data_IF_323166383939
#
_entry.id   IF_323166383939
#
_cell.length_a   1.000
_cell.length_b   1.000
_cell.length_c   1.000
_cell.angle_alpha   90.00
_cell.angle_beta   90.00
_cell.angle_gamma   90.00
#
_symmetry.space_group_name_H-M   'P 1'
#
loop_
_entity.id
_entity.type
_entity.pdbx_description
1 polymer ?
#
# COMPACT_ATOMS: atom_id res chain seq x y z
N UNK A 1 12.26 -13.52 27.07
CA UNK A 1 12.24 -12.41 25.95
C UNK A 1 11.83 -13.91 24.44
N UNK A 2 10.38 -13.23 24.40
CA UNK A 2 9.31 -14.15 23.64
C UNK A 2 9.44 -14.24 22.46
N UNK A 3 9.13 -15.31 21.90
CA UNK A 3 8.52 -15.60 20.50
C UNK A 3 8.22 -14.18 19.30
N UNK A 4 7.32 -13.09 20.40
CA UNK A 4 6.90 -11.90 19.22
C UNK A 4 8.60 -11.00 18.80
N UNK A 5 9.78 -11.09 19.59
CA UNK A 5 10.87 -10.39 19.78
C UNK A 5 11.43 -10.82 18.48
N UNK A 6 11.62 -12.00 18.43
CA UNK A 6 12.26 -12.54 16.92
C UNK A 6 11.54 -12.73 15.90
N UNK A 7 10.07 -12.48 15.72
CA UNK A 7 9.42 -12.23 14.70
C UNK A 7 9.45 -10.97 14.32
N UNK A 8 9.82 -9.97 15.13
CA UNK A 8 9.81 -8.50 15.19
C UNK A 8 11.34 -7.82 14.41
N UNK A 9 11.80 -8.82 15.12
CA UNK A 9 13.34 -8.68 14.60
C UNK A 9 13.28 -9.20 12.77
N UNK A 10 12.90 -10.23 12.26
CA UNK A 10 12.94 -10.59 10.92
C UNK A 10 11.74 -9.69 10.34
N UNK A 11 10.50 -9.06 10.54
CA UNK A 11 10.44 -8.29 9.71
C UNK A 11 10.76 -6.78 9.55
N UNK A 12 11.58 -6.82 10.92
CA UNK A 12 12.62 -5.26 10.21
C UNK A 12 13.76 -5.83 9.53
N UNK A 13 14.47 -6.87 9.45
CA UNK A 13 15.39 -7.36 8.44
C UNK A 13 14.93 -7.42 7.15
N UNK A 14 13.55 -7.79 7.09
CA UNK A 14 12.70 -8.04 5.86
C UNK A 14 12.73 -6.69 5.46
N UNK A 15 12.00 -5.62 5.77
CA UNK A 15 11.72 -4.08 5.85
C UNK A 15 12.75 -3.56 5.01
N UNK A 16 14.24 -3.51 5.97
CA UNK A 16 15.32 -3.03 5.82
C UNK A 16 15.98 -2.95 4.64
N UNK A 17 16.10 -4.54 4.34
CA UNK A 17 16.27 -5.58 3.07
C UNK A 17 15.47 -4.79 1.71
N UNK A 18 14.20 -5.11 1.82
CA UNK A 18 13.24 -4.45 0.52
C UNK A 18 13.78 -3.09 0.34
N UNK A 19 14.08 -2.20 1.48
CA UNK A 19 14.00 -0.72 1.31
C UNK A 19 15.46 0.03 0.79
N UNK A 20 16.32 -1.18 0.72
CA UNK A 20 17.71 -1.70 0.65
C UNK A 20 18.05 -0.01 -0.95
N UNK A 21 17.53 -0.17 -1.49
CA UNK A 21 18.08 0.70 -3.04
C UNK A 21 17.59 2.26 -2.53
N UNK A 22 16.33 2.23 -2.25
CA UNK A 22 15.36 3.54 -1.65
C UNK A 22 16.43 4.18 -0.73
N UNK A 23 16.67 3.75 0.50
CA UNK A 23 17.46 3.63 1.23
C UNK A 23 18.88 4.67 0.87
N UNK A 24 19.91 3.72 0.27
CA UNK A 24 20.69 4.35 -0.21
C UNK A 24 20.34 5.84 -1.29
N UNK A 25 19.74 5.73 -1.93
CA UNK A 25 19.49 6.46 -3.04
C UNK A 25 18.98 8.21 -2.40
N UNK A 26 17.89 7.68 -1.18
CA UNK A 26 17.28 9.13 -0.57
C UNK A 26 18.20 9.88 0.59
N UNK A 27 18.37 8.58 1.27
CA UNK A 27 19.56 8.95 2.92
C UNK A 27 20.79 9.46 2.64
N UNK A 28 21.41 8.69 1.37
CA UNK A 28 23.04 9.22 0.73
C UNK A 28 22.45 10.44 0.25
N UNK A 29 21.60 11.01 -0.56
CA UNK A 29 21.82 11.82 -1.01
C UNK A 29 21.37 12.93 0.07
N UNK A 30 20.58 13.11 1.08
CA UNK A 30 20.21 13.53 2.19
C UNK A 30 21.42 14.16 3.05
N UNK A 31 22.28 13.27 3.23
CA UNK A 31 23.28 12.88 4.03
C UNK A 31 24.50 14.30 3.38
N UNK A 32 24.63 14.10 2.41
CA UNK A 32 25.32 14.93 1.19
C UNK A 32 24.73 16.33 1.20
N UNK A 33 24.31 16.49 1.33
CA UNK A 33 23.24 18.00 0.97
C UNK A 33 23.45 18.56 2.22
N UNK A 34 23.74 17.80 3.45
CA UNK A 34 23.58 18.37 5.32
C UNK A 34 25.23 18.19 4.81
N UNK A 35 25.97 17.67 4.50
CA UNK A 35 27.60 17.44 5.22
C UNK A 35 28.05 18.77 5.12
N UNK A 36 28.85 18.85 5.78
CA UNK A 36 29.89 19.99 6.27
C UNK A 36 29.31 21.17 6.55
N UNK A 37 27.60 21.00 6.68
CA UNK A 37 26.99 22.47 7.30
C UNK A 37 26.78 22.06 8.36
N UNK A 38 27.44 23.44 9.38
CA UNK A 38 27.11 23.52 10.99
C UNK A 38 25.44 24.13 11.26
N UNK A 39 25.13 24.24 10.62
CA UNK A 39 23.48 25.42 10.36
C UNK A 39 22.71 24.86 9.50
N UNK A 40 21.39 24.67 9.39
CA UNK A 40 20.31 24.88 8.58
C UNK A 40 20.14 26.37 8.29
N UNK A 41 20.82 26.40 6.92
CA UNK A 41 20.33 27.67 5.97
C UNK A 41 19.51 27.24 4.36
N UNK A 42 19.54 28.41 4.03
CA UNK A 42 18.43 28.25 2.75
C UNK A 42 18.92 27.25 1.81
N UNK A 43 20.74 27.15 1.47
CA UNK A 43 21.09 26.77 1.00
C UNK A 43 20.57 25.26 1.44
N UNK A 44 21.01 24.97 2.23
CA UNK A 44 20.65 23.42 2.92
C UNK A 44 19.45 22.57 2.83
N UNK A 45 18.65 23.80 2.86
CA UNK A 45 16.73 23.87 2.52
C UNK A 45 16.62 23.82 1.20
N UNK A 46 17.16 24.25 0.25
CA UNK A 46 17.47 24.43 -1.23
C UNK A 46 17.62 22.51 -2.17
N UNK A 47 18.83 22.27 -1.01
CA UNK A 47 19.44 20.97 -1.64
C UNK A 47 18.23 20.03 -0.78
N UNK A 48 17.84 20.23 0.19
CA UNK A 48 17.30 18.90 0.85
C UNK A 48 15.70 18.59 -0.19
N UNK A 49 15.22 20.02 -0.72
CA UNK A 49 14.09 19.75 -1.39
C UNK A 49 14.24 19.33 -2.97
N UNK A 50 15.50 19.22 -3.67
CA UNK A 50 15.76 18.48 -4.53
C UNK A 50 15.69 17.01 -4.56
N UNK A 51 16.76 16.86 -3.31
CA UNK A 51 16.78 15.31 -2.71
C UNK A 51 15.20 14.94 -2.74
N UNK A 52 14.32 15.44 -2.26
CA UNK A 52 13.06 14.75 -2.11
C UNK A 52 12.13 14.75 -3.21
N UNK A 53 12.70 15.66 -3.86
CA UNK A 53 11.85 15.64 -5.83
C UNK A 53 12.39 14.71 -6.17
N UNK A 54 13.79 14.70 -6.41
CA UNK A 54 14.21 13.17 -7.18
C UNK A 54 14.07 11.93 -6.74
N UNK A 55 13.40 12.33 -5.55
CA UNK A 55 13.53 10.69 -4.71
C UNK A 55 11.55 10.45 -5.04
N UNK A 56 11.17 11.44 -5.45
CA UNK A 56 9.61 10.93 -6.01
C UNK A 56 8.65 11.15 -5.12
N UNK A 57 9.21 12.06 -4.10
CA UNK A 57 7.78 12.51 -2.71
C UNK A 57 7.03 13.02 -3.58
N UNK A 58 7.87 13.62 -4.55
CA UNK A 58 6.23 14.97 -4.97
C UNK A 58 6.41 16.44 -5.15
N UNK A 59 6.01 17.25 -5.39
CA UNK A 59 6.40 18.63 -5.41
C UNK A 59 5.28 19.23 -4.28
N UNK A 60 4.52 18.93 -4.38
CA UNK A 60 3.61 19.70 -3.46
C UNK A 60 3.58 18.80 -1.89
N UNK A 61 3.87 18.05 -1.69
CA UNK A 61 4.81 16.65 0.19
C UNK A 61 5.90 18.03 0.18
N UNK A 62 6.78 17.58 -0.92
CA UNK A 62 8.03 18.01 -0.43
C UNK A 62 8.21 19.89 -0.17
N UNK A 63 7.32 20.41 -0.63
CA UNK A 63 7.39 22.14 -0.11
C UNK A 63 6.65 22.06 1.30
N UNK A 64 5.53 21.38 1.23
CA UNK A 64 5.33 21.29 2.96
C UNK A 64 6.21 20.55 3.81
N UNK A 65 6.97 19.60 3.08
CA UNK A 65 8.00 18.96 4.04
C UNK A 65 9.07 20.49 4.68
N UNK A 66 9.34 20.97 3.78
CA UNK A 66 10.29 22.11 3.76
C UNK A 66 9.94 23.50 4.33
N UNK A 67 8.82 24.00 4.50
CA UNK A 67 7.73 25.15 5.14
C UNK A 67 7.88 24.58 6.72
N UNK A 68 7.18 22.91 7.12
CA UNK A 68 7.55 22.72 8.13
C UNK A 68 9.41 22.79 8.82
N UNK A 69 9.99 22.20 8.34
CA UNK A 69 11.44 22.49 8.97
C UNK A 69 11.84 23.51 8.79
N UNK A 70 11.60 24.80 7.87
CA UNK A 70 11.30 26.13 8.25
C UNK A 70 11.30 26.78 9.80
N UNK A 71 9.75 26.60 9.79
CA UNK A 71 8.87 26.76 10.94
C UNK A 71 9.80 26.50 11.94
N UNK A 72 10.16 24.88 12.29
CA UNK A 72 11.26 23.89 13.58
C UNK A 72 11.92 24.95 13.96
N UNK A 73 12.88 25.41 12.39
CA UNK A 73 14.03 26.31 12.88
C UNK A 73 14.18 27.43 13.31
N UNK A 74 13.00 28.21 13.01
CA UNK A 74 12.81 29.59 12.80
C UNK A 74 12.39 29.39 14.71
N UNK A 75 11.48 28.59 15.09
CA UNK A 75 11.36 28.47 16.81
C UNK A 75 12.24 27.93 17.47
N UNK A 76 13.04 27.54 17.30
CA UNK A 76 14.26 26.46 17.94
C UNK A 76 15.49 26.90 18.15
N UNK A 77 15.60 28.43 17.18
CA UNK A 77 16.70 29.10 17.29
C UNK A 77 18.14 28.49 16.39
N UNK A 78 18.13 27.01 17.23
CA UNK A 78 19.70 27.00 16.79
C UNK A 78 18.95 25.53 16.35
N UNK A 79 19.50 24.76 15.10
CA UNK A 79 19.25 23.24 14.49
C UNK A 79 20.73 22.89 13.68
N UNK A 80 21.61 22.17 14.45
CA UNK A 80 22.66 20.98 13.97
C UNK A 80 21.75 20.38 12.87
N UNK A 81 22.84 20.26 11.86
CA UNK A 81 22.48 19.06 10.56
C UNK A 81 22.36 17.68 11.69
N UNK A 82 22.88 17.55 12.71
CA UNK A 82 22.37 16.32 13.11
C UNK A 82 20.97 15.86 13.56
N UNK A 83 20.41 17.30 14.14
CA UNK A 83 19.12 17.33 14.94
C UNK A 83 17.88 17.31 13.38
N UNK A 84 18.26 17.79 12.34
CA UNK A 84 17.99 18.50 11.13
C UNK A 84 17.37 16.28 10.43
N UNK A 85 17.97 16.01 10.59
CA UNK A 85 17.85 14.21 10.11
C UNK A 85 16.60 14.05 10.69
N UNK A 86 16.54 14.12 11.98
CA UNK A 86 15.80 13.65 12.95
C UNK A 86 14.44 14.29 13.64
N UNK A 87 14.78 16.05 12.59
CA UNK A 87 13.19 16.05 12.68
C UNK A 87 12.80 16.27 11.18
N UNK A 88 13.79 16.24 10.32
CA UNK A 88 12.97 15.46 8.86
C UNK A 88 12.71 14.08 8.78
N UNK A 89 12.80 13.46 9.30
CA UNK A 89 11.83 12.15 9.94
C UNK A 89 11.15 12.07 10.28
N UNK A 90 10.37 12.83 12.08
CA UNK A 90 9.50 13.04 12.39
C UNK A 90 8.42 13.76 11.61
N UNK A 91 8.82 14.59 10.71
CA UNK A 91 8.08 15.15 9.70
C UNK A 91 6.86 14.98 8.69
N UNK A 92 8.45 13.46 8.37
CA UNK A 92 8.01 12.80 6.98
C UNK A 92 6.73 11.27 7.79
N UNK A 93 6.90 11.41 9.09
CA UNK A 93 6.38 10.22 9.61
C UNK A 93 4.68 10.57 9.85
N UNK A 94 4.81 12.12 10.11
CA UNK A 94 3.45 13.29 10.76
C UNK A 94 2.52 13.43 9.34
N UNK A 95 3.07 13.20 8.46
CA UNK A 95 3.06 13.63 6.87
C UNK A 95 2.12 11.78 6.68
N UNK A 96 2.56 11.03 6.73
CA UNK A 96 2.25 9.60 6.53
C UNK A 96 0.81 9.15 7.42
N UNK A 97 -0.46 9.17 6.46
CA UNK A 97 -1.43 8.34 7.33
C UNK A 97 -1.32 7.03 7.47
N UNK A 98 -1.62 6.64 8.42
CA UNK A 98 -1.52 4.85 8.71
C UNK A 98 -2.68 4.13 8.95
N UNK A 99 -2.85 3.08 8.55
CA UNK A 99 -4.40 2.73 9.45
C UNK A 99 -4.58 2.44 11.14
N UNK A 100 -5.42 2.64 11.61
CA UNK A 100 -6.19 3.08 12.87
C UNK A 100 -6.28 1.73 13.56
N UNK A 101 -5.87 0.77 13.20
CA UNK A 101 -5.77 -0.45 13.87
C UNK A 101 -4.52 -0.75 14.92
N UNK A 102 -5.16 -0.55 15.74
CA UNK A 102 -4.30 -0.38 16.84
C UNK A 102 -3.54 -1.80 17.05
N UNK A 103 -2.66 -1.84 17.76
CA UNK A 103 -1.76 -3.28 18.22
C UNK A 103 -2.04 -4.80 17.67
N UNK A 104 -2.14 -4.40 16.79
CA UNK A 104 -2.57 -6.15 16.01
C UNK A 104 -1.01 -6.13 14.77
N UNK A 105 -1.16 -7.79 14.12
CA UNK A 105 -0.30 -7.83 13.02
C UNK A 105 -1.27 -7.59 11.48
N UNK A 106 -2.17 -6.22 12.11
CA UNK A 106 -2.74 -5.56 10.90
C UNK A 106 -3.99 -6.56 10.37
N UNK A 107 -4.08 -7.96 10.37
CA UNK A 107 -4.84 -9.44 10.05
C UNK A 107 -6.04 -9.14 10.87
N UNK A 108 -6.38 -8.53 11.62
CA UNK A 108 -7.71 -8.50 12.79
C UNK A 108 -8.54 -7.97 11.71
N UNK A 109 -9.54 -8.61 12.01
CA UNK A 109 -10.93 -8.02 11.37
C UNK A 109 -11.83 -7.09 12.09
N UNK A 110 -12.64 -6.08 11.70
CA UNK A 110 -13.63 -5.47 12.67
C UNK A 110 -14.54 -6.60 13.52
N UNK A 111 -14.76 -6.52 14.62
CA UNK A 111 -15.88 -7.36 15.37
C UNK A 111 -17.09 -7.49 14.48
N UNK A 112 -17.73 -6.03 14.43
CA UNK A 112 -19.04 -5.80 13.86
C UNK A 112 -19.22 -6.49 12.47
N UNK A 113 -17.83 -6.67 12.01
CA UNK A 113 -18.19 -7.72 10.36
C UNK A 113 -18.03 -9.04 10.18
N UNK A 114 -19.13 -9.92 10.40
CA UNK A 114 -19.35 -11.15 9.87
C UNK A 114 -18.65 -11.69 8.89
N UNK A 115 -18.78 -10.70 7.93
CA UNK A 115 -17.79 -11.38 5.95
C UNK A 115 -16.94 -10.00 6.16
N UNK A 116 -16.13 -9.87 5.87
CA UNK A 116 -15.39 -8.72 5.73
C UNK A 116 -14.88 -8.43 4.43
N UNK A 117 -15.10 -7.81 3.26
CA UNK A 117 -14.88 -7.94 1.96
C UNK A 117 -14.00 -7.28 1.44
N UNK A 118 -13.17 -7.38 0.69
CA UNK A 118 -11.89 -6.63 0.29
C UNK A 118 -12.02 -6.72 -1.31
N UNK A 119 -12.70 -5.48 -2.06
CA UNK A 119 -12.40 -5.23 -3.25
C UNK A 119 -10.69 -4.94 -3.85
N UNK A 120 -10.23 -5.68 -4.22
CA UNK A 120 -8.80 -4.60 -4.83
C UNK A 120 -8.76 -4.29 -6.62
N UNK A 121 -8.44 -2.99 -6.69
CA UNK A 121 -8.04 -2.67 -7.62
C UNK A 121 -6.71 -1.78 -8.07
N UNK A 122 -6.52 -1.48 -9.23
CA UNK A 122 -5.42 -1.02 -9.97
C UNK A 122 -5.29 -1.30 -11.32
N UNK A 123 -3.96 -0.85 -11.75
CA UNK A 123 -3.85 -1.18 -13.69
C UNK A 123 -2.76 -2.55 -13.53
N UNK A 124 -3.33 -3.01 -14.46
CA UNK A 124 -2.97 -4.14 -15.15
C UNK A 124 -0.76 -4.15 -14.21
N UNK A 125 -0.45 -5.19 -14.15
CA UNK A 125 1.09 -5.55 -14.11
C UNK A 125 1.33 -4.45 -12.69
N UNK A 126 0.68 -4.27 -11.28
CA UNK A 126 0.86 -3.58 -10.47
C UNK A 126 1.39 -4.29 -9.17
N UNK A 127 0.67 -5.57 -9.77
CA UNK A 127 1.23 -6.96 -8.69
C UNK A 127 -0.70 -7.36 -7.64
N UNK A 128 -1.44 -7.19 -8.26
CA UNK A 128 -3.25 -7.23 -7.99
C UNK A 128 -3.23 -8.72 -7.37
N UNK A 129 -2.77 -9.52 -8.09
CA UNK A 129 -3.52 -11.12 -7.79
C UNK A 129 -2.02 -11.35 -7.18
N UNK A 130 -0.50 -10.96 -7.25
CA UNK A 130 -0.35 -11.30 -6.44
C UNK A 130 -0.39 -11.19 -4.75
N UNK A 131 -0.71 -9.74 -4.14
CA UNK A 131 -1.12 -9.22 -3.71
C UNK A 131 -2.23 -9.98 -2.39
N UNK A 132 -3.09 -10.68 -3.23
CA UNK A 132 -4.53 -10.85 -3.14
C UNK A 132 -3.99 -12.29 -2.82
N UNK A 133 -3.43 -13.27 -3.07
CA UNK A 133 -2.31 -14.50 -2.83
C UNK A 133 -1.91 -13.99 -1.68
N UNK A 134 -0.93 -13.45 -1.26
CA UNK A 134 -0.24 -12.68 0.27
C UNK A 134 -1.17 -12.74 1.12
N UNK A 135 -2.31 -11.55 0.75
CA UNK A 135 -3.12 -10.96 2.02
C UNK A 135 -4.01 -12.47 2.26
N UNK A 136 -4.21 -13.72 1.35
CA UNK A 136 -4.74 -14.38 1.93
C UNK A 136 -4.17 -15.35 2.73
N UNK A 137 -3.01 -15.51 2.30
CA UNK A 137 -1.69 -16.50 3.07
C UNK A 137 -1.92 -15.75 4.68
N UNK A 138 -1.34 -13.97 4.46
CA UNK A 138 -1.82 -13.62 5.82
C UNK A 138 -3.09 -13.67 6.42
N UNK A 139 -4.07 -13.51 5.86
CA UNK A 139 -5.35 -13.90 6.82
C UNK A 139 -5.70 -15.64 7.17
N UNK A 140 -5.39 -16.42 6.32
CA UNK A 140 -5.45 -17.85 6.73
C UNK A 140 -4.33 -18.16 7.57
N UNK A 141 -2.68 -17.32 7.92
CA UNK A 141 -1.72 -17.72 9.00
C UNK A 141 -2.76 -17.14 9.96
N UNK A 142 -3.45 -15.97 10.26
CA UNK A 142 -4.11 -15.46 11.21
C UNK A 142 -5.51 -16.57 11.76
N UNK A 143 -5.33 -17.52 11.24
CA UNK A 143 -6.64 -18.34 11.60
C UNK A 143 -8.30 -18.17 11.01
N UNK A 144 -7.77 -17.21 10.10
CA UNK A 144 -9.22 -16.86 9.14
C UNK A 144 -9.76 -18.04 8.14
N UNK A 145 -10.64 -17.53 7.88
CA UNK A 145 -11.37 -18.55 6.86
C UNK A 145 -11.78 -17.50 5.87
N UNK A 146 -10.87 -18.00 4.49
CA UNK A 146 -10.75 -16.71 3.79
C UNK A 146 -11.34 -17.27 2.42
N UNK A 147 -12.31 -16.40 1.47
CA UNK A 147 -12.53 -16.66 0.08
C UNK A 147 -11.90 -15.62 -0.95
N UNK A 148 -11.72 -16.13 -2.37
CA UNK A 148 -11.15 -15.25 -3.41
C UNK A 148 -12.22 -15.66 -4.83
N UNK A 149 -12.23 -14.31 -5.07
CA UNK A 149 -13.36 -14.16 -6.27
C UNK A 149 -12.47 -13.47 -7.48
N UNK A 150 -12.36 -13.98 -8.67
CA UNK A 150 -11.73 -13.98 -9.66
C UNK A 150 -12.39 -13.21 -10.99
N UNK A 151 -12.47 -11.85 -10.50
CA UNK A 151 -13.60 -10.87 -11.05
C UNK A 151 -12.97 -10.24 -12.76
N UNK A 152 -11.64 -10.52 -12.35
CA UNK A 152 -10.72 -10.31 -13.69
C UNK A 152 -11.00 -11.19 -15.27
N UNK A 153 -12.06 -11.13 -15.09
CA UNK A 153 -12.95 -12.20 -16.25
C UNK A 153 -12.52 -12.17 -17.49
N UNK A 154 -11.55 -10.90 -18.04
CA UNK A 154 -11.32 -10.87 -19.48
C UNK A 154 -9.63 -11.04 -19.35
N UNK A 155 -9.28 -11.58 -18.73
CA UNK A 155 -7.83 -11.86 -18.65
C UNK A 155 -7.68 -13.68 -18.19
N UNK A 156 -7.16 -14.63 -18.81
CA UNK A 156 -7.31 -16.07 -18.42
C UNK A 156 -6.17 -15.98 -17.54
N UNK A 157 -4.96 -15.55 -18.24
CA UNK A 157 -3.90 -15.22 -17.06
C UNK A 157 -4.18 -14.95 -15.96
N UNK A 158 -4.65 -13.89 -15.60
CA UNK A 158 -4.82 -13.67 -14.39
C UNK A 158 -5.82 -14.48 -13.32
N UNK A 159 -7.21 -14.88 -14.08
CA UNK A 159 -7.89 -16.23 -13.54
C UNK A 159 -6.95 -17.42 -13.15
N UNK A 160 -5.68 -17.75 -13.99
CA UNK A 160 -4.85 -18.57 -13.68
C UNK A 160 -4.09 -18.72 -12.82
N UNK A 161 -4.05 -17.43 -12.56
CA UNK A 161 -2.57 -17.12 -11.72
C UNK A 161 -3.50 -17.21 -10.13
N UNK A 162 -4.46 -16.22 -10.05
CA UNK A 162 -5.44 -16.51 -8.80
C UNK A 162 -6.02 -17.81 -8.40
N UNK A 163 -6.20 -18.83 -9.16
CA UNK A 163 -6.52 -20.10 -8.79
C UNK A 163 -5.14 -21.17 -8.28
N UNK A 164 -4.03 -20.74 -9.32
CA UNK A 164 -2.40 -21.09 -8.71
C UNK A 164 -2.22 -21.04 -7.08
N UNK A 165 -2.30 -18.96 -6.75
CA UNK A 165 -2.46 -18.67 -5.68
C UNK A 165 -3.33 -19.48 -4.72
N UNK A 166 -5.09 -19.43 -5.14
CA UNK A 166 -5.91 -20.23 -4.00
C UNK A 166 -5.34 -21.64 -3.49
N UNK A 167 -5.21 -22.53 -4.65
CA UNK A 167 -4.44 -23.90 -4.21
C UNK A 167 -3.26 -23.93 -3.30
N UNK A 168 -1.93 -22.96 -3.57
CA UNK A 168 -0.66 -22.85 -3.07
C UNK A 168 -1.24 -22.27 -1.36
N UNK A 169 -2.26 -21.25 -1.34
CA UNK A 169 -2.70 -20.67 0.21
C UNK A 169 -3.95 -22.01 0.78
N UNK A 170 -3.94 -22.60 -0.26
CA UNK A 170 -5.38 -23.83 -0.02
C UNK A 170 -6.62 -23.30 1.04
N UNK A 171 -7.36 -21.98 -0.30
CA UNK A 171 -8.24 -21.16 0.11
C UNK A 171 -9.09 -21.60 -1.15
N UNK A 172 -10.57 -21.40 -0.81
CA UNK A 172 -11.57 -21.49 -1.85
C UNK A 172 -11.68 -20.44 -2.90
N UNK A 173 -11.75 -20.71 -3.95
CA UNK A 173 -11.90 -19.62 -4.98
C UNK A 173 -13.40 -19.86 -5.85
N UNK A 174 -13.82 -19.08 -6.44
CA UNK A 174 -15.23 -18.99 -7.35
C UNK A 174 -14.62 -17.84 -8.14
N UNK A 175 -14.83 -18.43 -9.30
CA UNK A 175 -14.67 -18.37 -10.82
C UNK A 175 -16.01 -18.69 -11.25
N UNK A 176 -15.58 -17.97 -12.88
CA UNK A 176 -16.27 -18.17 -13.92
C UNK A 176 -16.00 -18.65 -15.11
N UNK A 177 -16.56 -18.70 -16.43
CA UNK A 177 -16.16 -18.68 -17.93
C UNK A 177 -15.34 -17.55 -18.43
N UNK A 178 -14.42 -17.50 -18.93
CA UNK A 178 -14.03 -16.38 -19.85
C UNK A 178 -14.84 -15.09 -20.28
N UNK A 179 -14.95 -14.75 -20.04
CA UNK A 179 -15.44 -13.21 -20.86
C UNK A 179 -17.15 -13.17 -19.79
N UNK A 180 -17.00 -13.76 -18.79
CA UNK A 180 -18.55 -13.80 -17.82
C UNK A 180 -18.63 -12.12 -17.28
N UNK A 181 -19.74 -11.81 -17.09
CA UNK A 181 -20.06 -10.43 -16.36
C UNK A 181 -19.11 -10.01 -14.70
N UNK A 182 -17.89 -9.36 -14.60
CA UNK A 182 -17.11 -9.64 -13.09
C UNK A 182 -17.96 -9.23 -12.26
N UNK A 183 -19.51 -8.76 -12.13
CA UNK A 183 -19.72 -8.21 -11.19
C UNK A 183 -20.85 -9.94 -11.18
N UNK A 184 -21.22 -10.33 -11.75
CA UNK A 184 -21.78 -11.65 -11.39
C UNK A 184 -20.96 -12.75 -10.61
N UNK A 185 -19.31 -12.69 -10.82
CA UNK A 185 -18.40 -13.33 -10.17
C UNK A 185 -18.45 -12.89 -8.62
N UNK A 186 -18.38 -12.00 -8.41
CA UNK A 186 -18.18 -10.69 -7.31
C UNK A 186 -19.36 -11.47 -6.25
N UNK A 187 -20.65 -11.49 -7.02
CA UNK A 187 -22.03 -11.79 -6.41
C UNK A 187 -21.95 -13.46 -5.55
N UNK A 188 -21.21 -13.87 -6.56
CA UNK A 188 -21.44 -15.60 -6.39
C UNK A 188 -20.15 -15.77 -5.18
N UNK A 189 -19.26 -15.23 -5.32
CA UNK A 189 -18.32 -15.00 -4.47
C UNK A 189 -18.66 -14.75 -2.82
N UNK A 190 -19.27 -13.43 -3.15
CA UNK A 190 -19.79 -12.98 -1.93
C UNK A 190 -21.39 -14.14 -1.23
N UNK A 191 -21.67 -14.65 -2.19
CA UNK A 191 -22.94 -15.47 -1.26
C UNK A 191 -22.34 -17.04 -1.09
N UNK A 192 -21.42 -17.07 -2.14
CA UNK A 192 -20.46 -18.57 -1.37
C UNK A 192 -20.16 -18.31 -0.23
N UNK A 193 -19.56 -17.12 0.03
CA UNK A 193 -18.60 -16.97 1.34
C UNK A 193 -19.74 -16.70 2.53
N UNK A 194 -20.61 -16.04 2.26
CA UNK A 194 -21.55 -16.11 3.41
C UNK A 194 -22.10 -16.96 3.03
N UNK A 195 -22.96 -17.96 3.04
CA UNK A 195 -23.22 -19.41 2.98
C UNK A 195 -22.08 -20.15 3.83
N UNK A 196 -20.88 -20.13 3.64
CA UNK A 196 -19.98 -21.17 4.40
C UNK A 196 -19.50 -20.39 5.49
N UNK A 197 -19.56 -19.27 6.33
CA UNK A 197 -19.36 -18.88 7.11
C UNK A 197 -17.62 -18.10 7.10
N UNK A 198 -17.47 -17.64 5.32
CA UNK A 198 -16.23 -16.86 5.57
C UNK A 198 -16.03 -15.47 6.49
N UNK A 199 -14.58 -15.33 7.18
CA UNK A 199 -14.71 -14.33 7.49
C UNK A 199 -13.90 -13.12 7.02
N UNK A 200 -13.12 -13.52 5.41
CA UNK A 200 -12.70 -12.48 4.78
C UNK A 200 -13.30 -13.00 3.20
N UNK A 201 -13.77 -12.27 2.37
CA UNK A 201 -13.24 -12.30 1.01
C UNK A 201 -12.63 -11.35 -0.16
N UNK A 202 -11.96 -11.99 -0.68
CA UNK A 202 -10.81 -10.68 -1.53
C UNK A 202 -11.21 -10.81 -3.16
N UNK A 203 -11.73 -10.05 -3.87
CA UNK A 203 -11.74 -9.71 -5.09
C UNK A 203 -10.95 -9.01 -6.06
N UNK A 204 -10.28 -9.91 -6.88
CA UNK A 204 -9.66 -9.44 -7.63
C UNK A 204 -10.40 -9.05 -9.11
N UNK A 205 -9.97 -7.49 -9.85
CA UNK A 205 -10.92 -6.95 -10.45
C UNK A 205 -9.92 -6.48 -11.44
N UNK A 206 -10.43 -6.31 -12.66
CA UNK A 206 -9.68 -6.24 -14.14
C UNK A 206 -8.72 -4.60 -13.60
N UNK A 207 -7.95 -4.09 -14.54
CA UNK A 207 -6.97 -3.07 -14.35
C UNK A 207 -6.73 -2.10 -15.65
N UNK A 208 -7.53 -2.51 -16.55
CA UNK A 208 -7.37 -1.97 -17.84
C UNK A 208 -7.83 -0.28 -18.15
N UNK A 209 -6.55 0.36 -17.84
CA UNK A 209 -7.03 1.57 -17.39
C UNK A 209 -6.96 2.55 -18.75
N UNK A 210 -6.58 1.79 -19.79
CA UNK A 210 -6.65 2.22 -21.03
C UNK A 210 -8.12 2.48 -22.03
N UNK A 211 -8.51 1.65 -21.56
CA UNK A 211 -10.19 1.99 -21.57
C UNK A 211 -11.12 2.35 -20.05
N UNK A 212 -10.86 3.52 -19.46
CA UNK A 212 -10.68 4.27 -18.34
C UNK A 212 -12.08 4.34 -18.12
N UNK A 213 -13.39 4.89 -18.94
CA UNK A 213 -14.76 5.02 -18.77
C UNK A 213 -15.42 3.45 -18.65
N UNK A 214 -15.01 2.32 -19.50
CA UNK A 214 -15.61 1.09 -19.44
C UNK A 214 -14.96 0.75 -17.47
N UNK A 215 -13.82 0.54 -17.57
CA UNK A 215 -13.50 0.37 -16.44
C UNK A 215 -14.31 0.79 -15.44
N UNK A 216 -14.00 1.76 -15.12
CA UNK A 216 -14.50 2.93 -14.18
C UNK A 216 -16.21 2.21 -13.81
N UNK A 217 -17.39 2.42 -14.60
CA UNK A 217 -18.37 1.99 -14.52
C UNK A 217 -18.34 0.36 -14.21
N UNK A 218 -17.21 -0.57 -14.88
CA UNK A 218 -17.28 -2.03 -14.06
C UNK A 218 -17.45 -2.45 -12.49
N UNK A 219 -15.81 -1.27 -12.41
CA UNK A 219 -15.49 -1.31 -10.55
C UNK A 219 -16.90 -0.89 -10.03
N UNK A 220 -17.61 0.25 -10.26
CA UNK A 220 -19.04 1.13 -10.01
C UNK A 220 -20.17 -0.36 -9.88
N UNK A 221 -19.89 -1.03 -10.96
CA UNK A 221 -21.21 -1.97 -11.17
C UNK A 221 -21.16 -3.60 -10.08
N UNK A 222 -19.25 -3.52 -9.95
CA UNK A 222 -19.04 -4.93 -8.92
C UNK A 222 -19.79 -4.13 -7.75
N UNK A 223 -19.05 -3.22 -7.77
CA UNK A 223 -19.79 -2.47 -5.72
C UNK A 223 -20.80 -2.48 -5.68
N UNK A 224 -21.79 -2.05 -6.53
CA UNK A 224 -23.34 -1.96 -6.40
C UNK A 224 -23.91 -3.12 -5.66
N UNK A 225 -23.28 -4.31 -6.84
CA UNK A 225 -23.81 -5.92 -6.85
C UNK A 225 -23.10 -6.11 -5.31
N UNK A 226 -22.13 -6.00 -4.77
CA UNK A 226 -21.62 -6.60 -3.58
C UNK A 226 -22.32 -6.23 -2.82
N UNK A 227 -22.97 -5.22 -2.91
CA UNK A 227 -24.20 -4.31 -1.49
C UNK A 227 -25.08 -5.41 -1.72
N UNK A 228 -25.86 -5.81 -3.08
CA UNK A 228 -26.98 -6.77 -2.54
C UNK A 228 -26.62 -7.48 -2.02
N UNK A 229 -25.76 -8.47 -1.71
CA UNK A 229 -24.96 -9.77 -0.87
C UNK A 229 -24.92 -9.12 0.26
N UNK A 230 -24.27 -8.54 0.42
CA UNK A 230 -23.92 -7.84 2.09
C UNK A 230 -23.81 -6.37 2.02
N UNK A 231 -24.84 -5.50 2.36
CA UNK A 231 -25.18 -4.27 2.38
C UNK A 231 -24.55 -2.97 2.61
N UNK A 232 -23.38 -3.17 3.49
CA UNK A 232 -22.20 -2.64 3.78
C UNK A 232 -21.22 -2.82 2.70
N UNK A 233 -21.27 -3.46 2.20
CA UNK A 233 -19.70 -4.18 1.07
C UNK A 233 -19.63 -3.03 -0.35
N UNK A 234 -18.15 -3.34 -0.82
CA UNK A 234 -17.34 -3.36 -0.01
C UNK A 234 -16.62 -2.71 1.43
N UNK A 235 -15.96 -3.46 2.14
CA UNK A 235 -15.43 -2.73 3.53
C UNK A 235 -14.10 -1.67 3.25
N UNK A 236 -13.18 -2.95 2.06
CA UNK A 236 -12.31 -2.27 2.16
C UNK A 236 -11.82 -2.49 0.19
N UNK A 237 -11.42 -0.50 -0.19
CA UNK A 237 -11.06 -0.50 -1.39
C UNK A 237 -10.24 -0.84 -1.52
N UNK A 238 -9.20 -1.85 -1.73
CA UNK A 238 -7.62 -2.00 -1.56
C UNK A 238 -6.92 -1.56 -3.58
N UNK A 239 -6.27 -0.47 -3.19
CA UNK A 239 -5.39 0.11 -4.46
C UNK A 239 -4.23 -0.11 -4.37
N UNK A 240 -3.67 -1.33 -5.05
CA UNK A 240 -2.35 -1.63 -5.36
C UNK A 240 -1.98 -0.20 -6.10
N UNK A 241 -0.57 0.02 -6.17
CA UNK A 241 0.14 0.91 -6.79
C UNK A 241 1.94 0.47 -6.84
N UNK A 242 2.14 0.38 -8.06
CA UNK A 242 3.85 -0.39 -8.15
C UNK A 242 4.35 0.69 -8.44
N UNK A 243 4.73 1.16 -6.55
CA UNK A 243 5.99 2.22 -6.26
C UNK A 243 7.59 2.22 -7.06
N UNK A 244 7.74 1.63 -8.25
CA UNK A 244 9.11 1.69 -8.88
C UNK A 244 8.35 2.31 -10.20
N UNK A 245 7.34 2.69 -10.27
CA UNK A 245 6.83 3.67 -11.77
C UNK A 245 6.48 4.96 -11.15
N UNK A 246 7.27 5.54 -9.98
CA UNK A 246 7.27 6.79 -9.60
C UNK A 246 5.44 7.71 -9.87
N UNK A 247 5.83 8.87 -10.42
CA UNK A 247 4.88 9.43 -10.62
C UNK A 247 3.87 9.41 -11.38
N UNK A 248 3.79 8.34 -11.98
CA UNK A 248 3.08 7.53 -12.51
C UNK A 248 1.77 6.74 -11.39
N UNK A 249 2.59 6.40 -10.30
CA UNK A 249 1.54 5.94 -9.16
C UNK A 249 0.62 7.05 -8.72
N UNK A 250 1.28 8.56 -8.66
CA UNK A 250 0.37 9.42 -8.59
C UNK A 250 -1.05 9.63 -9.51
N UNK A 251 -1.03 9.84 -10.88
CA UNK A 251 -2.40 10.17 -11.61
C UNK A 251 -2.73 8.73 -11.58
N UNK A 252 -2.29 7.76 -11.19
CA UNK A 252 -3.26 6.12 -11.28
C UNK A 252 -4.31 6.48 -9.64
N UNK A 253 -3.24 6.97 -8.40
CA UNK A 253 -4.07 6.99 -7.48
C UNK A 253 -5.29 8.02 -7.72
N UNK A 254 -5.10 9.03 -8.38
CA UNK A 254 -5.93 10.05 -8.69
C UNK A 254 -7.36 9.95 -9.49
N UNK A 255 -6.87 8.82 -10.26
CA UNK A 255 -7.98 8.35 -11.45
C UNK A 255 -8.72 7.41 -10.49
N UNK A 256 -8.37 6.54 -9.96
CA UNK A 256 -8.69 5.45 -9.06
C UNK A 256 -10.25 5.94 -8.41
N UNK A 257 -8.93 7.09 -6.81
CA UNK A 257 -9.61 7.56 -5.67
C UNK A 257 -10.94 7.99 -6.22
N UNK A 258 -10.67 9.23 -7.24
CA UNK A 258 -12.44 9.95 -7.84
C UNK A 258 -13.51 8.62 -8.61
N UNK A 259 -12.93 7.34 -8.72
CA UNK A 259 -13.88 7.09 -9.31
C UNK A 259 -14.41 5.37 -8.36
N UNK A 260 -13.35 4.81 -7.76
CA UNK A 260 -14.21 3.81 -6.61
C UNK A 260 -14.10 3.95 -5.05
N UNK A 261 -14.14 5.08 -4.34
CA UNK A 261 -14.22 5.28 -3.21
C UNK A 261 -12.62 4.79 -2.29
N UNK A 262 -11.93 4.86 -2.83
CA UNK A 262 -10.52 3.90 -2.39
C UNK A 262 -10.14 4.15 -0.98
N UNK A 263 -10.26 3.68 -0.06
CA UNK A 263 -10.10 3.34 1.19
C UNK A 263 -8.69 2.90 1.98
N UNK A 264 -8.04 2.46 1.56
CA UNK A 264 -6.91 1.77 1.53
C UNK A 264 -5.94 1.61 0.28
N UNK A 265 -4.72 1.65 0.57
CA UNK A 265 -3.31 1.48 -0.13
C UNK A 265 -2.88 0.17 -0.18
N UNK A 266 -2.26 -0.28 -1.15
CA UNK A 266 -1.13 -1.40 -0.91
C UNK A 266 0.32 -0.84 -1.92
N UNK A 267 1.65 -0.38 -1.72
CA UNK A 267 2.42 -0.37 -2.14
C UNK A 267 3.16 -1.29 -2.78
N UNK A 268 3.68 -1.86 -4.20
CA UNK A 268 4.11 -3.14 -4.47
C UNK A 268 5.73 -2.75 -4.69
N UNK A 269 6.17 -3.90 -5.04
CA UNK A 269 7.90 -3.85 -5.72
C UNK A 269 8.85 -2.31 -5.33
N UNK A 270 8.60 -2.48 -3.70
CA UNK A 270 9.72 -1.35 -2.77
C UNK A 270 10.53 -1.86 -3.15
N UNK A 271 11.12 -3.38 -3.30
CA UNK A 271 12.57 -4.50 -3.04
C UNK A 271 13.20 -3.55 -4.31
N UNK A 272 12.85 -3.21 -5.84
CA UNK A 272 13.23 -3.53 -6.63
C UNK A 272 13.83 -1.59 -7.07
N UNK A 273 13.09 -0.87 -5.87
CA UNK A 273 12.77 0.53 -6.63
C UNK A 273 14.06 1.68 -5.93
N UNK A 274 14.47 2.37 -6.26
CA UNK A 274 15.00 4.16 -5.46
C UNK A 274 13.71 4.65 -5.60
N UNK A 275 12.50 4.34 -5.68
CA UNK A 275 11.68 5.76 -5.92
C UNK A 275 10.73 5.14 -4.50
N UNK A 276 11.06 4.53 -3.43
CA UNK A 276 10.23 4.66 -2.56
C UNK A 276 9.68 5.80 -2.15
N UNK A 277 9.65 7.04 -2.38
CA UNK A 277 9.41 8.46 -1.44
C UNK A 277 8.03 8.79 -2.30
N UNK A 278 7.88 8.05 -3.25
CA UNK A 278 6.64 7.80 -3.86
C UNK A 278 5.28 7.46 -2.61
N UNK A 279 5.47 6.51 -1.99
CA UNK A 279 4.60 6.25 -0.64
C UNK A 279 4.22 7.28 -0.02
N UNK A 280 5.29 8.24 0.29
CA UNK A 280 5.04 9.71 1.29
C UNK A 280 4.09 10.41 0.56
N UNK A 281 4.26 10.47 -1.04
CA UNK A 281 3.98 11.93 -1.67
C UNK A 281 2.31 11.39 -1.80
N UNK A 282 1.93 9.96 -2.31
CA UNK A 282 0.73 9.22 -2.38
C UNK A 282 0.12 9.38 -0.69
N UNK A 283 0.67 8.81 -0.16
CA UNK A 283 -0.22 9.39 1.68
C UNK A 283 -0.60 10.69 2.15
N UNK A 284 0.56 11.37 1.69
CA UNK A 284 0.34 12.60 2.04
C UNK A 284 -1.04 13.17 0.68
N UNK A 285 -1.06 13.08 -0.05
CA UNK A 285 -2.05 14.38 -0.72
C UNK A 285 -3.39 13.53 -1.26
N UNK A 286 -3.44 11.93 -1.31
CA UNK A 286 -4.59 11.13 -1.42
C UNK A 286 -5.49 11.30 0.14
N UNK A 287 -4.86 11.28 1.32
CA UNK A 287 -4.99 11.10 2.73
C UNK A 287 -5.55 10.16 3.19
N UNK A 288 -5.47 8.75 2.06
CA UNK A 288 -5.71 7.87 2.25
C UNK A 288 -4.31 6.89 2.91
N UNK A 289 -4.85 5.97 4.03
CA UNK A 289 -3.81 5.21 4.52
C UNK A 289 -2.94 3.79 3.72
N UNK A 290 -1.82 4.05 3.97
CA UNK A 290 -0.75 2.80 3.17
C UNK A 290 -1.60 1.86 3.98
N UNK A 291 -2.13 0.42 3.62
CA UNK A 291 -1.97 -0.11 5.03
C UNK A 291 -1.26 -1.35 4.64
N UNK A 292 -0.69 -1.65 3.51
CA UNK A 292 0.38 -2.83 2.76
C UNK A 292 1.41 -2.09 2.26
N UNK A 293 2.72 -2.92 2.42
CA UNK A 293 4.24 -2.88 1.66
C UNK A 293 4.66 -4.14 0.83
N UNK A 294 4.46 -4.36 0.01
CA UNK A 294 5.66 -5.22 -1.25
C UNK A 294 6.85 -5.25 -0.75
N UNK A 295 7.57 -6.26 -0.42
CA UNK A 295 9.14 -5.87 0.08
C UNK A 295 9.96 -7.35 -0.55
N UNK A 296 9.32 -7.31 -2.14
CA UNK A 296 9.78 -9.21 -2.69
C UNK A 296 8.48 -10.05 -3.19
N UNK A 297 9.06 -10.75 -4.07
CA UNK A 297 8.05 -12.17 -4.30
C UNK A 297 7.86 -13.44 -3.62
N UNK A 298 8.70 -12.95 -2.35
CA UNK A 298 7.77 -14.06 -1.47
C UNK A 298 6.48 -14.42 -0.94
N UNK A 299 5.88 -15.24 -0.52
CA UNK A 299 4.82 -15.31 -0.12
C UNK A 299 4.21 -14.24 1.21
N UNK A 300 5.82 -14.53 2.10
CA UNK A 300 5.76 -13.58 3.37
C UNK A 300 6.12 -12.20 2.89
N UNK A 301 6.33 -11.71 1.90
CA UNK A 301 6.93 -10.35 1.41
C UNK A 301 5.67 -9.24 1.18
N UNK A 302 4.74 -9.41 1.85
CA UNK A 302 3.93 -8.04 2.21
C UNK A 302 3.69 -8.26 3.04
N UNK A 303 4.22 -6.92 3.77
CA UNK A 303 4.08 -6.70 4.82
C UNK A 303 2.97 -5.57 5.53
N UNK A 304 2.35 -5.33 6.72
CA UNK A 304 1.43 -4.13 7.15
C UNK A 304 2.34 -3.07 7.23
N UNK A 305 1.79 -1.83 6.41
CA UNK A 305 2.79 -0.65 6.78
C UNK A 305 2.55 0.22 8.07
N UNK A 306 3.87 0.37 8.70
CA UNK A 306 3.77 0.85 9.83
C UNK A 306 4.88 1.93 9.81
N UNK A 307 4.37 3.52 9.51
CA UNK A 307 4.88 4.81 9.32
C UNK A 307 6.07 4.48 9.68
N UNK A 308 6.26 4.60 10.98
CA UNK A 308 7.24 4.81 12.12
C UNK A 308 8.73 4.16 11.62
N UNK A 309 8.17 2.75 11.42
CA UNK A 309 9.40 1.42 11.09
C UNK A 309 9.79 1.87 9.68
N UNK A 310 8.92 2.65 8.65
CA UNK A 310 8.84 2.49 7.23
C UNK A 310 10.51 3.77 7.61
N UNK A 311 9.67 4.76 7.64
CA UNK A 311 10.64 5.74 7.88
C UNK A 311 11.93 6.06 8.40
N UNK A 312 12.07 5.21 9.94
CA UNK A 312 13.39 4.50 10.36
C UNK A 312 14.28 3.66 9.17
N UNK A 313 13.17 3.00 8.75
CA UNK A 313 14.28 1.93 7.84
C UNK A 313 15.24 2.63 6.61
N UNK A 314 14.33 3.97 6.17
CA UNK A 314 14.98 4.71 5.48
C UNK A 314 15.38 5.51 5.92
N UNK A 315 15.53 6.28 7.34
CA UNK A 315 16.74 6.93 7.81
C UNK A 315 18.40 5.94 7.73
N UNK A 316 17.72 4.68 8.24
CA UNK A 316 18.87 3.89 8.86
C UNK A 316 19.52 3.65 9.93
N UNK A 317 17.92 3.69 10.88
CA UNK A 317 18.05 3.65 12.51
C UNK A 317 17.38 2.04 12.77
#
# INVERSE_FOLDING_TARGET
>A
MGIFSFFSKEKKETLDKGLSKTKENVFTKITRAIAGKSKVDDAVLDNLEEVLITSDVGVETTLKIIDRIEKRVERDKYVTTSELTGILRDEIANLLTENKTEDGDGFTLPEDKKTYVIMVVGVNGVGKTTTIGKLAYQFKKAGKKVYLGAADTFRAAAVEQLVIWSERVGVPIVKQKMGSDPASVAFDALSSAKANDADVVIIDTAGRLHNKINLMNELTKIKNVMKKVIPDAPHEILLVLDGSTGQNAFEQAKQFTAATEVNALAVTKLDGTAKGGVVIGISDQFKIPVKYIGLGEGIEDLQVFRKREFVNSLFGE
#
